data_IF_875575841649
#
_entry.id   IF_875575841649
#
_cell.length_a   1.000
_cell.length_b   1.000
_cell.length_c   1.000
_cell.angle_alpha   90.00
_cell.angle_beta   90.00
_cell.angle_gamma   90.00
#
_symmetry.space_group_name_H-M   'P 1'
#
loop_
_entity.id
_entity.type
_entity.pdbx_description
1 polymer ?
#
# COMPACT_ATOMS: atom_id res chain seq x y z
N UNK A 1 -12.77 -5.49 2.25
CA UNK A 1 -12.93 -5.30 0.96
C UNK A 1 -13.35 -4.00 0.99
N UNK A 2 -13.52 -2.90 -0.43
CA UNK A 2 -13.90 -2.07 -0.40
C UNK A 2 -15.17 -2.31 -1.79
N UNK A 3 -16.46 -2.26 -1.22
CA UNK A 3 -18.08 -2.95 -1.95
C UNK A 3 -17.79 -2.01 -3.89
N UNK A 4 -16.67 -1.09 -4.25
CA UNK A 4 -16.60 -0.83 -5.17
C UNK A 4 -15.12 -1.00 -5.57
N UNK A 5 -14.33 -1.88 -4.97
CA UNK A 5 -13.08 -2.09 -5.65
C UNK A 5 -12.89 -2.34 -7.22
N UNK A 6 -12.37 -1.70 -7.98
CA UNK A 6 -12.49 -2.09 -9.41
C UNK A 6 -11.44 -3.10 -9.57
N UNK A 7 -10.07 -3.70 -8.46
CA UNK A 7 -9.43 -4.84 -9.02
C UNK A 7 -10.11 -6.17 -8.51
N UNK A 8 -11.09 -6.43 -8.30
CA UNK A 8 -12.34 -6.95 -8.63
C UNK A 8 -12.30 -7.45 -10.34
N UNK A 9 -12.43 -6.48 -11.01
CA UNK A 9 -12.22 -7.08 -12.36
C UNK A 9 -10.64 -7.91 -12.34
N UNK A 10 -10.19 -7.51 -12.09
CA UNK A 10 -8.10 -7.89 -12.16
C UNK A 10 -8.61 -9.92 -11.43
N UNK A 11 -9.74 -9.94 -11.11
CA UNK A 11 -9.68 -11.50 -10.37
C UNK A 11 -9.85 -12.83 -11.29
N UNK A 12 -10.33 -11.99 -12.49
CA UNK A 12 -11.03 -12.52 -13.71
C UNK A 12 -8.99 -13.29 -14.32
N UNK A 13 -8.42 -12.90 -14.06
CA UNK A 13 -6.55 -13.26 -13.91
C UNK A 13 -6.22 -14.47 -13.08
N UNK A 14 -7.05 -14.04 -12.00
CA UNK A 14 -6.20 -15.39 -10.95
C UNK A 14 -7.32 -16.58 -11.57
N UNK A 15 -7.04 -17.78 -11.34
CA UNK A 15 -7.22 -19.31 -11.72
C UNK A 15 -7.96 -19.20 -10.62
N UNK A 16 -8.80 -18.53 -9.38
CA UNK A 16 -9.19 -18.94 -8.27
C UNK A 16 -10.87 -18.87 -8.42
N UNK A 17 -11.63 -19.51 -8.13
CA UNK A 17 -13.15 -19.72 -8.04
C UNK A 17 -13.93 -19.09 -6.91
N UNK A 18 -12.83 -18.78 -5.63
CA UNK A 18 -13.92 -18.50 -4.36
C UNK A 18 -14.16 -17.14 -4.98
N UNK A 19 -14.94 -16.59 -4.10
CA UNK A 19 -15.68 -15.29 -3.95
C UNK A 19 -14.58 -13.67 -3.75
N UNK A 20 -14.97 -13.21 -4.62
CA UNK A 20 -14.03 -11.91 -4.53
C UNK A 20 -14.27 -11.52 -2.88
N UNK A 21 -13.17 -10.65 -2.10
CA UNK A 21 -12.86 -10.54 -1.05
C UNK A 21 -12.60 -11.67 0.36
N UNK A 22 -12.94 -12.58 -0.52
CA UNK A 22 -12.83 -14.31 0.43
C UNK A 22 -10.98 -14.57 0.90
N UNK A 23 -10.54 -14.08 -0.44
CA UNK A 23 -8.90 -14.56 -0.60
C UNK A 23 -7.77 -13.22 -0.51
N UNK A 24 -6.63 -13.59 -0.22
CA UNK A 24 -5.36 -12.71 -0.73
C UNK A 24 -4.42 -13.79 -1.24
N UNK A 25 -3.79 -13.62 -2.18
CA UNK A 25 -3.06 -14.71 -2.77
C UNK A 25 -1.44 -13.68 -2.38
N UNK A 26 -1.01 -13.79 -1.54
CA UNK A 26 0.79 -13.68 -1.11
C UNK A 26 1.36 -14.34 -2.26
N UNK A 27 2.44 -13.47 -2.66
CA UNK A 27 3.61 -13.64 -3.55
C UNK A 27 4.77 -13.58 -2.61
N UNK A 28 4.94 -15.00 -2.39
CA UNK A 28 6.21 -15.50 -1.28
C UNK A 28 7.32 -15.19 -1.65
N UNK A 29 7.60 -15.29 -2.86
CA UNK A 29 8.85 -15.20 -3.86
C UNK A 29 9.19 -14.01 -4.69
N UNK A 30 8.45 -12.95 -3.86
CA UNK A 30 8.11 -11.32 -4.54
C UNK A 30 9.76 -11.08 -4.33
N UNK A 31 9.87 -10.68 -3.01
CA UNK A 31 11.28 -10.20 -2.79
C UNK A 31 12.45 -10.82 -3.45
N UNK A 32 13.24 -12.08 -3.95
CA UNK A 32 13.45 -12.59 -4.34
C UNK A 32 13.89 -12.37 -6.32
N UNK A 33 12.45 -12.72 -6.61
CA UNK A 33 12.18 -11.74 -7.60
C UNK A 33 12.94 -10.34 -8.21
N UNK A 34 12.69 -9.35 -6.52
CA UNK A 34 12.46 -8.02 -7.35
C UNK A 34 14.18 -8.38 -6.85
N UNK A 35 14.75 -8.68 -6.11
CA UNK A 35 16.27 -8.66 -5.98
C UNK A 35 17.13 -9.22 -7.10
N UNK A 36 16.47 -10.27 -8.11
CA UNK A 36 16.98 -10.30 -9.12
C UNK A 36 17.01 -9.70 -10.52
N UNK A 37 15.53 -8.80 -10.36
CA UNK A 37 15.33 -7.70 -11.08
C UNK A 37 16.09 -6.61 -11.24
N UNK A 38 16.66 -6.07 -9.99
CA UNK A 38 17.35 -4.68 -9.39
C UNK A 38 18.95 -5.06 -9.54
N UNK A 39 19.22 -6.29 -9.81
CA UNK A 39 20.89 -6.43 -10.45
C UNK A 39 21.21 -5.24 -11.32
N UNK A 40 20.67 -5.09 -11.80
CA UNK A 40 20.47 -3.58 -13.15
C UNK A 40 20.17 -2.66 -12.58
N UNK A 41 21.40 -1.78 -12.73
CA UNK A 41 20.62 -0.39 -11.85
C UNK A 41 19.22 0.48 -12.85
N UNK A 42 18.63 0.27 -11.75
CA UNK A 42 17.19 1.36 -12.33
C UNK A 42 17.54 2.52 -11.86
N UNK A 43 16.98 3.32 -12.75
CA UNK A 43 16.46 5.05 -12.03
C UNK A 43 15.14 5.60 -12.18
N UNK A 44 14.13 5.83 -11.39
CA UNK A 44 12.85 6.24 -11.67
C UNK A 44 12.27 5.91 -10.29
N UNK A 45 10.96 5.59 -10.38
CA UNK A 45 10.13 5.71 -9.32
C UNK A 45 9.21 4.23 -9.40
N UNK A 46 9.10 3.83 -8.33
CA UNK A 46 8.17 2.75 -8.18
C UNK A 46 7.01 2.92 -7.71
N UNK A 47 5.59 2.53 -8.05
CA UNK A 47 5.06 2.86 -7.07
C UNK A 47 4.33 1.36 -6.99
N UNK A 48 4.29 1.37 -5.79
CA UNK A 48 3.38 0.44 -5.43
C UNK A 48 2.04 0.51 -4.73
N UNK A 49 1.39 -0.59 -4.62
CA UNK A 49 0.43 -0.56 -4.71
C UNK A 49 -1.08 -0.27 -5.68
N UNK A 50 -0.33 -0.12 -6.87
CA UNK A 50 -1.07 0.17 -8.18
C UNK A 50 -2.56 -0.72 -8.72
N UNK A 51 -3.10 -1.63 -7.94
CA UNK A 51 -4.03 -2.39 -8.11
C UNK A 51 -4.37 -2.63 -6.52
N UNK A 52 -3.87 -3.71 -5.51
CA UNK A 52 -4.46 -4.30 -4.48
C UNK A 52 -3.06 -3.48 -3.48
N UNK A 53 -3.88 -3.07 -2.56
CA UNK A 53 -3.56 -2.43 -0.97
C UNK A 53 -2.13 -3.44 -0.86
N UNK A 54 -1.02 -2.80 -0.19
CA UNK A 54 0.39 -3.30 0.26
C UNK A 54 0.33 -2.92 1.39
N UNK A 55 -0.67 -2.90 1.97
CA UNK A 55 -0.55 -2.60 3.57
C UNK A 55 -1.99 -3.58 4.43
N UNK A 56 -2.30 -4.57 3.55
CA UNK A 56 -3.37 -5.28 4.00
C UNK A 56 -3.09 -5.77 5.51
N UNK A 57 -4.17 -6.19 6.24
CA UNK A 57 -3.81 -6.97 7.19
C UNK A 57 -3.19 -7.80 7.28
N UNK A 58 -2.67 -8.79 6.51
CA UNK A 58 -2.00 -9.95 5.86
C UNK A 58 -0.54 -9.60 6.23
N UNK A 59 -0.08 -8.39 5.49
CA UNK A 59 1.45 -8.01 5.52
C UNK A 59 1.89 -7.80 7.12
N UNK A 60 0.80 -7.46 8.35
CA UNK A 60 1.65 -7.91 9.60
C UNK A 60 2.48 -9.24 9.56
N UNK A 61 1.79 -10.26 8.95
CA UNK A 61 2.55 -11.62 9.08
C UNK A 61 3.73 -11.58 8.08
N UNK A 62 3.59 -11.40 6.99
CA UNK A 62 4.71 -11.91 6.10
C UNK A 62 5.37 -11.11 5.43
N UNK A 63 5.37 -9.34 6.42
CA UNK A 63 6.54 -8.18 5.59
C UNK A 63 6.66 -8.14 4.36
N UNK A 64 6.11 -8.38 3.31
CA UNK A 64 6.46 -8.63 2.50
C UNK A 64 6.97 -7.00 1.78
N UNK A 65 5.94 -5.98 2.12
CA UNK A 65 6.12 -4.82 1.49
C UNK A 65 7.22 -4.29 2.09
N UNK A 66 7.34 -4.08 3.56
CA UNK A 66 8.57 -3.72 4.28
C UNK A 66 10.03 -4.28 3.52
N UNK A 67 9.81 -5.60 3.43
CA UNK A 67 11.53 -6.46 2.58
C UNK A 67 11.44 -5.55 1.11
N UNK A 68 10.41 -5.18 0.48
CA UNK A 68 10.63 -4.81 -0.44
C UNK A 68 11.05 -3.48 -0.70
N UNK A 69 10.37 -2.51 0.01
CA UNK A 69 10.95 -1.30 1.01
C UNK A 69 12.39 -1.51 1.09
N UNK A 70 12.80 -2.24 1.77
CA UNK A 70 14.31 -2.37 1.75
C UNK A 70 15.10 -2.41 0.84
N UNK A 71 14.93 -3.41 -0.25
CA UNK A 71 15.54 -3.64 -1.30
C UNK A 71 15.77 -2.12 -2.28
N UNK A 72 14.39 -1.50 -2.41
CA UNK A 72 14.29 -0.20 -3.03
C UNK A 72 15.29 0.27 -2.77
N UNK A 73 15.02 1.26 -1.08
CA UNK A 73 16.35 2.15 -0.50
C UNK A 73 17.69 2.08 -0.96
N UNK A 74 18.01 0.44 -0.74
CA UNK A 74 19.39 -0.04 -1.20
C UNK A 74 19.95 -0.21 -2.83
N UNK A 75 19.07 0.61 -3.52
CA UNK A 75 19.06 0.63 -5.02
C UNK A 75 18.67 2.39 -4.96
N UNK A 76 18.91 2.89 -4.46
CA UNK A 76 18.36 4.09 -4.75
C UNK A 76 17.14 4.90 -5.64
N UNK A 77 15.98 3.97 -5.53
CA UNK A 77 14.70 3.82 -6.12
C UNK A 77 13.92 5.37 -5.45
N UNK A 78 13.02 6.00 -6.17
CA UNK A 78 11.81 6.81 -5.32
C UNK A 78 10.86 5.71 -5.01
N UNK A 79 9.91 5.72 -4.34
CA UNK A 79 8.68 5.32 -4.30
C UNK A 79 7.47 6.08 -3.75
N UNK A 80 6.28 5.68 -4.49
CA UNK A 80 5.11 6.21 -4.33
C UNK A 80 4.39 4.73 -3.80
N UNK A 81 3.94 4.97 -2.67
CA UNK A 81 2.77 4.12 -1.95
C UNK A 81 1.45 4.99 -2.10
N UNK A 82 0.03 4.43 -2.42
CA UNK A 82 -1.05 4.86 -2.42
C UNK A 82 -1.66 3.25 -1.03
N UNK A 83 -2.53 3.58 -0.02
CA UNK A 83 -3.18 2.87 0.23
C UNK A 83 -3.99 3.25 1.33
N UNK A 84 -4.92 2.04 2.20
CA UNK A 84 -6.40 2.57 3.11
C UNK A 84 -5.58 2.41 4.41
N UNK A 85 -4.04 1.73 4.87
CA UNK A 85 -4.42 1.33 5.76
C UNK A 85 -3.20 1.70 6.81
N UNK A 86 -3.33 2.29 8.08
CA UNK A 86 -2.44 3.05 8.44
C UNK A 86 -1.31 2.05 8.70
N UNK A 87 -1.19 1.04 8.69
CA UNK A 87 -0.20 0.08 9.30
C UNK A 87 1.05 0.18 8.52
N UNK A 88 1.08 1.51 7.52
CA UNK A 88 2.27 2.22 7.02
C UNK A 88 3.34 3.05 8.06
N UNK A 89 2.46 3.26 8.95
CA UNK A 89 3.33 3.87 9.85
C UNK A 89 4.65 2.91 10.82
N UNK A 90 4.39 1.93 10.65
CA UNK A 90 5.14 0.87 10.86
C UNK A 90 7.02 0.61 10.29
N UNK A 91 6.83 1.04 8.81
CA UNK A 91 7.34 1.41 8.14
C UNK A 91 8.32 2.93 7.74
N UNK A 92 7.41 4.01 8.64
CA UNK A 92 7.86 5.07 8.70
C UNK A 92 9.81 5.75 9.08
N UNK A 93 10.36 4.81 9.27
CA UNK A 93 12.02 5.18 9.43
C UNK A 93 12.95 4.70 8.33
N UNK A 94 12.00 3.90 8.00
CA UNK A 94 12.02 3.17 6.37
C UNK A 94 12.65 4.15 5.22
N UNK A 95 11.35 4.89 5.57
CA UNK A 95 10.62 5.65 4.39
C UNK A 95 11.14 6.84 4.37
N UNK A 96 11.44 7.72 5.68
CA UNK A 96 12.30 8.90 5.89
C UNK A 96 14.35 8.77 5.49
N UNK A 97 14.63 7.06 5.26
CA UNK A 97 15.81 7.30 4.98
C UNK A 97 15.62 6.69 3.41
N UNK A 98 14.75 6.75 2.71
CA UNK A 98 14.05 7.03 1.26
C UNK A 98 14.59 8.24 0.32
N UNK A 99 15.27 8.06 -0.72
CA UNK A 99 15.34 9.63 -1.05
C UNK A 99 14.13 9.64 -2.49
N UNK A 100 13.03 10.69 -1.55
CA UNK A 100 11.73 11.25 -2.34
C UNK A 100 11.01 10.28 -2.22
N UNK A 101 10.55 9.35 -1.13
CA UNK A 101 9.50 8.88 -0.60
C UNK A 101 8.43 9.79 -0.33
N UNK A 102 6.55 9.38 -1.04
CA UNK A 102 5.58 9.96 -1.33
C UNK A 102 4.67 8.32 -0.58
N UNK A 103 3.85 9.00 0.24
CA UNK A 103 2.83 8.14 0.87
C UNK A 103 1.51 8.96 0.68
N UNK A 104 0.85 8.04 0.19
CA UNK A 104 -0.65 8.91 -0.32
C UNK A 104 -1.91 7.90 0.10
N UNK A 105 -2.94 8.57 0.88
CA UNK A 105 -3.86 7.90 1.44
C UNK A 105 -5.60 8.08 0.64
N UNK A 106 -6.14 7.21 0.49
CA UNK A 106 -7.56 7.14 -0.26
C UNK A 106 -8.04 7.95 1.03
N UNK A 107 -8.95 8.60 0.45
CA UNK A 107 -10.01 9.08 1.82
C UNK A 107 -11.22 9.35 0.78
N UNK A 108 -11.91 8.42 0.98
CA UNK A 108 -13.53 8.03 0.04
C UNK A 108 -14.77 9.10 0.69
N UNK A 109 -14.63 9.30 2.03
CA UNK A 109 -15.73 10.18 2.79
C UNK A 109 -14.68 9.83 4.06
N UNK A 110 -15.37 11.60 5.32
CA UNK A 110 -15.02 11.62 6.47
C UNK A 110 -16.11 11.21 7.19
N UNK A 111 -17.76 10.69 7.10
CA UNK A 111 -18.08 9.73 7.41
C UNK A 111 -18.10 8.62 7.66
N UNK A 112 -17.51 8.52 8.94
CA UNK A 112 -17.26 7.27 10.03
C UNK A 112 -18.43 5.87 9.32
N UNK A 113 -19.31 6.06 9.70
CA UNK A 113 -20.37 4.81 9.60
C UNK A 113 -20.36 4.33 7.95
N UNK A 114 -20.68 5.56 7.01
CA UNK A 114 -20.56 5.62 5.37
C UNK A 114 -19.06 4.80 5.05
N UNK A 115 -18.14 5.14 5.60
CA UNK A 115 -16.59 4.41 5.53
C UNK A 115 -16.59 2.93 5.86
N UNK A 116 -17.12 2.14 6.44
CA UNK A 116 -16.99 1.03 7.58
C UNK A 116 -18.20 0.29 6.63
N UNK A 117 -18.96 1.19 5.95
CA UNK A 117 -19.86 0.23 4.88
C UNK A 117 -19.34 -0.15 3.20
N UNK A 118 -18.83 1.11 2.95
CA UNK A 118 -18.37 1.37 1.40
C UNK A 118 -16.50 0.20 1.77
N UNK A 119 -15.74 0.37 2.90
CA UNK A 119 -14.74 0.27 2.56
C UNK A 119 -14.23 -0.96 3.90
N UNK A 120 -14.99 -1.97 4.37
CA UNK A 120 -14.97 -2.92 5.67
C UNK A 120 -13.87 -3.53 6.18
N UNK A 121 -12.95 -2.90 6.57
CA UNK A 121 -11.53 -3.50 6.85
C UNK A 121 -10.45 -2.55 7.14
N UNK A 122 -11.10 -1.58 5.95
CA UNK A 122 -9.88 -0.52 6.05
C UNK A 122 -9.58 0.58 6.93
N UNK A 123 -8.69 0.87 7.65
CA UNK A 123 -8.53 1.91 8.56
C UNK A 123 -9.41 2.86 8.66
N UNK A 124 -10.37 3.36 9.60
CA UNK A 124 -11.37 4.83 9.48
C UNK A 124 -10.83 5.86 8.87
N UNK A 125 -11.84 6.68 8.01
CA UNK A 125 -10.95 8.14 7.68
C UNK A 125 -9.60 8.85 8.72
N UNK A 126 -10.58 8.96 10.21
CA UNK A 126 -9.96 9.47 10.91
C UNK A 126 -8.56 9.06 11.25
N UNK A 127 -8.12 7.50 11.13
CA UNK A 127 -6.97 6.92 11.77
C UNK A 127 -6.11 7.08 10.50
N UNK A 128 -6.49 7.20 9.27
CA UNK A 128 -5.93 7.75 7.82
C UNK A 128 -5.30 9.30 8.10
N UNK A 129 -6.20 9.88 8.62
CA UNK A 129 -5.94 11.52 8.63
C UNK A 129 -4.74 11.49 9.37
N UNK A 130 -5.04 10.59 10.94
CA UNK A 130 -3.94 10.71 11.98
C UNK A 130 -2.27 10.20 11.68
N UNK A 131 -2.58 9.06 10.50
CA UNK A 131 -1.22 8.50 9.83
C UNK A 131 -0.88 9.53 8.66
N UNK A 132 -1.34 10.05 8.10
CA UNK A 132 -0.67 11.40 7.29
C UNK A 132 -0.46 12.47 7.74
N UNK A 133 -1.19 12.86 9.05
CA UNK A 133 -0.19 14.08 9.79
C UNK A 133 1.39 13.33 10.63
N UNK A 134 1.18 12.19 10.72
CA UNK A 134 2.64 11.50 11.39
C UNK A 134 3.77 11.24 10.46
N UNK A 135 2.87 11.00 9.30
CA UNK A 135 3.52 10.97 8.20
C UNK A 135 4.73 12.22 7.98
N UNK A 136 3.65 12.87 7.86
CA UNK A 136 3.95 14.34 7.36
C UNK A 136 4.89 15.04 8.17
N UNK A 137 4.44 15.08 9.52
CA UNK A 137 5.22 15.47 10.42
C UNK A 137 7.22 15.00 10.88
N UNK A 138 6.59 13.62 10.25
CA UNK A 138 8.25 13.02 10.28
C UNK A 138 9.05 13.17 8.78
N UNK A 139 8.79 14.24 7.85
CA UNK A 139 9.12 14.85 6.83
C UNK A 139 9.21 13.98 5.36
N UNK A 140 8.33 13.09 5.48
CA UNK A 140 7.32 12.26 4.11
C UNK A 140 6.37 13.41 3.38
N UNK A 141 7.13 13.38 2.63
CA UNK A 141 5.76 13.66 1.38
C UNK A 141 4.54 12.55 1.50
N UNK A 142 3.79 13.70 1.48
CA UNK A 142 2.13 13.03 1.91
C UNK A 142 1.21 13.65 0.90
N UNK A 143 0.29 12.52 0.34
CA UNK A 143 -1.17 12.96 -0.02
C UNK A 143 -2.09 12.69 0.18
N UNK A 144 -3.43 12.99 -0.44
CA UNK A 144 -4.46 12.61 -0.48
C UNK A 144 -5.52 12.23 -1.86
N UNK A 145 -6.02 11.10 -1.67
CA UNK A 145 -6.49 10.96 -2.82
C UNK A 145 -8.01 10.99 -2.45
N UNK A 146 -8.87 11.96 -3.19
CA UNK A 146 -10.00 11.93 -2.80
C UNK A 146 -11.13 11.40 -4.35
N UNK A 147 -10.93 9.43 -3.77
CA UNK A 147 -12.04 9.00 -5.22
C UNK A 147 -12.46 7.97 -4.50
N UNK A 148 -13.33 6.78 -4.86
CA UNK A 148 -13.99 5.85 -5.35
C UNK A 148 -12.63 4.95 -5.70
N UNK A 149 -11.98 4.30 -4.94
CA UNK A 149 -11.13 3.32 -5.86
C UNK A 149 -10.53 1.57 -5.25
#
# INVERSE_FOLDING_TARGET
>A
MCIYCYASCMARFSNRQEKWGSFVQVKTNFTAVLASQLRRPKKGRVMLASVTDAYQAIEKKYSLTQSCLKLLTKNGLKVSILTKSDLVLRDTELLKSMPAAEVSFTITTLDEKLARMLEPGASSPSRRLAALESLAGAGIKTWVQLKPT
#
